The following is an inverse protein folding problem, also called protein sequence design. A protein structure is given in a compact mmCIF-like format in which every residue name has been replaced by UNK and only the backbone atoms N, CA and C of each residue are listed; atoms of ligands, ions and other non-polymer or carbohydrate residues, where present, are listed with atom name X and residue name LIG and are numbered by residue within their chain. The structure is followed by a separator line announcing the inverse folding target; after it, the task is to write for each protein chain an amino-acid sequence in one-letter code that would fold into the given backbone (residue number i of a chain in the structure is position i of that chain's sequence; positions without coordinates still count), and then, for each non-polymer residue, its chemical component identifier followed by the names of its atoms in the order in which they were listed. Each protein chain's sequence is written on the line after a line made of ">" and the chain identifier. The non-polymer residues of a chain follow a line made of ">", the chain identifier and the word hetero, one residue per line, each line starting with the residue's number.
data_IF_368126154269
#
_entry.id   IF_368126154269
#
_cell.length_a   1.000
_cell.length_b   1.000
_cell.length_c   1.000
_cell.angle_alpha   90.00
_cell.angle_beta   90.00
_cell.angle_gamma   90.00
#
_symmetry.space_group_name_H-M   'P 1'
#
loop_
_entity.id
_entity.type
_entity.pdbx_description
1 polymer ?
#
# COMPACT_ATOMS: atom_id res chain seq x y z
N UNK A 1 5.73 19.76 7.02
CA UNK A 1 6.62 18.83 6.74
C UNK A 1 6.74 18.87 5.42
N UNK A 2 7.40 18.89 4.68
CA UNK A 2 7.75 18.47 3.09
C UNK A 2 8.39 17.20 2.88
N UNK A 3 7.24 16.17 2.43
CA UNK A 3 7.31 15.22 1.86
C UNK A 3 8.16 14.93 0.46
N UNK A 4 8.67 16.05 -0.10
CA UNK A 4 9.34 16.30 -0.96
C UNK A 4 10.98 15.56 -1.03
N UNK A 5 11.09 15.10 0.31
CA UNK A 5 12.45 15.03 0.11
C UNK A 5 12.90 13.65 1.26
N UNK A 6 11.66 13.00 1.25
CA UNK A 6 12.17 11.51 1.51
C UNK A 6 12.99 10.57 0.32
N UNK A 7 14.20 10.82 0.25
CA UNK A 7 15.07 10.04 -0.46
C UNK A 7 15.06 8.97 -0.39
N UNK A 8 13.92 7.84 -1.05
CA UNK A 8 13.91 6.60 -0.83
C UNK A 8 15.06 6.46 -1.76
N UNK A 9 15.63 5.82 -1.12
CA UNK A 9 16.91 4.96 -2.10
C UNK A 9 16.13 4.08 -3.03
N UNK A 10 16.21 4.39 -3.92
CA UNK A 10 15.74 3.70 -5.67
C UNK A 10 16.03 2.53 -5.79
N UNK A 11 16.05 1.10 -5.79
CA UNK A 11 16.59 -0.21 -6.60
C UNK A 11 16.13 0.00 -7.94
N UNK A 12 17.29 0.16 -8.76
CA UNK A 12 17.41 -0.01 -10.08
C UNK A 12 16.97 -1.16 -10.71
N UNK A 13 16.96 -1.01 -11.78
CA UNK A 13 16.44 -2.34 -13.13
C UNK A 13 15.57 -2.94 -12.30
N UNK A 14 14.50 -2.16 -11.82
CA UNK A 14 12.88 -2.96 -11.60
C UNK A 14 11.78 -2.65 -12.28
N UNK A 15 10.90 -3.96 -12.69
CA UNK A 15 9.75 -3.53 -13.41
C UNK A 15 8.69 -2.81 -12.50
N UNK A 16 8.18 -1.74 -12.28
CA UNK A 16 7.07 -1.18 -11.73
C UNK A 16 5.53 -0.94 -12.62
N UNK A 17 4.92 -1.75 -12.27
CA UNK A 17 3.01 -1.91 -12.58
C UNK A 17 2.44 -0.70 -11.81
N UNK A 18 1.47 -0.34 -12.03
CA UNK A 18 0.61 0.69 -11.42
C UNK A 18 -1.16 -0.09 -11.68
N UNK A 19 -1.57 -0.08 -11.08
CA UNK A 19 -2.92 -0.47 -11.40
C UNK A 19 -3.65 0.43 -10.44
N UNK A 20 -4.85 1.36 -11.52
CA UNK A 20 -5.94 2.30 -11.13
C UNK A 20 -7.41 1.55 -10.86
N UNK A 21 -8.07 1.40 -9.77
CA UNK A 21 -9.74 0.94 -10.33
C UNK A 21 -10.74 1.61 -9.57
N UNK A 22 -11.58 1.48 -9.79
CA UNK A 22 -12.74 1.47 -8.96
C UNK A 22 -12.79 0.21 -7.99
N UNK A 23 -13.36 0.59 -7.14
CA UNK A 23 -13.69 -0.34 -6.12
C UNK A 23 -14.60 -1.67 -6.87
N UNK A 24 -14.25 -3.50 -5.85
CA UNK A 24 -14.62 -4.07 -6.86
C UNK A 24 -14.26 -4.33 -8.46
N UNK A 25 -13.40 -3.54 -9.03
CA UNK A 25 -13.27 -3.80 -10.88
C UNK A 25 -12.49 -5.28 -10.73
N UNK A 26 -11.55 -5.83 -10.38
CA UNK A 26 -10.92 -6.83 -10.40
C UNK A 26 -9.76 -6.70 -10.26
N UNK A 27 -9.31 -5.34 -9.67
CA UNK A 27 -7.50 -5.11 -9.89
C UNK A 27 -6.89 -5.84 -8.95
N UNK A 28 -7.21 -6.31 -7.87
CA UNK A 28 -6.12 -7.47 -7.40
C UNK A 28 -6.48 -8.76 -7.73
N UNK A 29 -7.29 -8.97 -8.22
CA UNK A 29 -6.87 -10.42 -9.08
C UNK A 29 -5.61 -9.94 -10.35
N UNK A 30 -6.20 -9.20 -11.32
CA UNK A 30 -5.37 -8.74 -12.26
C UNK A 30 -3.78 -8.77 -11.65
N UNK A 31 -3.65 -8.07 -10.93
CA UNK A 31 -2.30 -7.73 -9.63
C UNK A 31 -2.10 -9.05 -9.44
N UNK A 32 -2.46 -9.67 -8.92
CA UNK A 32 -2.11 -11.03 -8.23
C UNK A 32 -1.39 -11.72 -9.43
N UNK A 33 -1.97 -11.94 -10.78
CA UNK A 33 -1.66 -12.57 -11.71
C UNK A 33 -0.56 -12.36 -12.32
N UNK A 34 -0.40 -10.74 -12.29
CA UNK A 34 0.95 -10.08 -13.21
C UNK A 34 1.80 -10.51 -12.49
N UNK A 35 1.65 -10.20 -10.95
CA UNK A 35 3.04 -10.21 -10.13
C UNK A 35 3.25 -11.47 -9.74
N UNK A 36 2.63 -12.80 -10.27
CA UNK A 36 2.82 -13.81 -9.97
C UNK A 36 3.82 -14.32 -11.27
N UNK A 37 2.89 -14.01 -12.48
CA UNK A 37 3.98 -13.80 -13.79
C UNK A 37 5.23 -13.73 -13.98
N UNK A 38 6.04 -12.56 -13.40
CA UNK A 38 6.77 -11.40 -13.32
C UNK A 38 7.91 -12.09 -12.48
N UNK A 39 7.32 -12.34 -11.04
CA UNK A 39 8.07 -12.28 -9.76
C UNK A 39 8.12 -11.18 -8.90
N UNK A 40 6.75 -10.31 -8.95
CA UNK A 40 6.75 -9.00 -8.62
C UNK A 40 6.36 -9.11 -6.87
N UNK A 41 6.65 -7.65 -6.21
CA UNK A 41 5.98 -7.63 -4.89
C UNK A 41 4.07 -7.35 -5.55
N UNK A 42 3.16 -7.85 -4.66
CA UNK A 42 2.50 -7.57 -5.38
C UNK A 42 2.04 -6.76 -3.70
N UNK A 43 1.79 -5.41 -4.27
CA UNK A 43 1.07 -4.72 -3.05
C UNK A 43 -0.57 -3.92 -2.96
N UNK A 44 -1.49 -4.81 -2.66
CA UNK A 44 -3.22 -4.36 -2.76
C UNK A 44 -2.81 -3.15 -1.26
N UNK A 45 -3.23 -2.02 -1.92
CA UNK A 45 -2.60 -0.27 -0.95
C UNK A 45 -4.47 -0.61 0.03
N UNK A 46 -5.46 -1.22 -0.35
CA UNK A 46 -5.96 -1.00 0.81
C UNK A 46 -5.72 -2.04 1.53
N UNK A 47 -5.18 -2.61 1.68
CA UNK A 47 -4.99 -3.64 2.90
C UNK A 47 -4.37 -2.88 3.60
N UNK A 48 -3.39 -1.63 3.53
CA UNK A 48 -2.13 -1.24 4.25
C UNK A 48 -3.75 -0.31 5.41
N UNK A 49 -4.80 0.65 4.85
CA UNK A 49 -5.79 1.40 5.29
C UNK A 49 -6.24 0.49 6.33
N UNK A 50 -6.51 -1.13 5.83
CA UNK A 50 -7.29 -2.13 6.34
C UNK A 50 -6.33 -2.41 7.98
N UNK A 51 -5.20 -2.11 7.73
CA UNK A 51 -3.89 -2.55 9.00
C UNK A 51 -3.95 -1.71 9.81
N UNK A 52 -3.87 -0.16 9.33
CA UNK A 52 -4.30 0.69 10.62
C UNK A 52 -5.59 0.87 10.83
N UNK A 53 -6.95 -0.07 10.47
CA UNK A 53 -8.07 0.22 10.97
C UNK A 53 -8.15 -0.84 12.17
N UNK A 54 -7.37 -2.06 11.81
CA UNK A 54 -7.39 -3.43 12.34
C UNK A 54 -6.58 -2.65 14.08
N UNK A 55 -5.53 -1.64 13.86
CA UNK A 55 -5.15 -0.75 15.16
C UNK A 55 -5.96 -0.31 15.58
N UNK A 56 -6.35 0.94 15.08
CA UNK A 56 -7.89 1.40 15.68
C UNK A 56 -9.01 0.50 16.47
N UNK A 57 -9.05 -0.45 15.76
CA UNK A 57 -9.99 -1.49 16.98
C UNK A 57 -10.02 -1.80 17.60
N UNK A 58 -8.41 -2.63 17.76
CA UNK A 58 -8.27 -3.40 18.61
C UNK A 58 -7.08 -2.32 19.99
N UNK A 59 -6.46 -1.38 19.40
CA UNK A 59 -5.83 -0.84 20.72
C UNK A 59 -6.42 0.78 20.71
N UNK A 60 -7.65 1.50 20.82
CA UNK A 60 -8.05 2.63 20.62
C UNK A 60 -7.21 3.53 21.57
N UNK A 61 -7.13 3.03 22.53
CA UNK A 61 -6.46 4.03 23.65
C UNK A 61 -5.31 4.22 23.46
N UNK A 62 -4.56 3.68 22.74
CA UNK A 62 -3.22 4.31 22.08
C UNK A 62 -3.07 4.48 20.67
N UNK A 63 -4.31 5.22 20.18
CA UNK A 63 -4.38 4.82 18.66
C UNK A 63 -4.38 6.86 18.71
N UNK A 64 -2.90 7.33 17.68
CA UNK A 64 -2.30 8.64 17.55
C UNK A 64 -1.55 8.53 16.73
N UNK A 65 -1.27 9.65 16.21
CA UNK A 65 -0.40 10.02 14.82
C UNK A 65 0.98 9.26 15.32
N UNK A 66 1.70 9.55 16.78
CA UNK A 66 3.12 8.90 17.04
C UNK A 66 3.11 7.16 16.53
N UNK A 67 2.11 6.95 17.72
CA UNK A 67 2.02 5.54 17.34
C UNK A 67 1.69 4.74 15.99
N UNK A 68 0.71 5.17 15.35
CA UNK A 68 0.78 4.83 14.42
C UNK A 68 1.82 4.87 13.48
N UNK A 69 2.60 6.05 13.50
CA UNK A 69 3.78 6.10 12.80
C UNK A 69 4.87 4.98 13.08
N UNK A 70 4.73 5.32 14.52
CA UNK A 70 6.01 3.72 14.75
C UNK A 70 5.56 2.33 14.19
N UNK A 71 4.05 2.11 14.37
CA UNK A 71 3.41 0.98 13.77
C UNK A 71 4.08 0.76 11.73
N UNK A 72 3.36 1.84 11.34
CA UNK A 72 3.95 2.33 10.30
C UNK A 72 5.01 1.78 9.63
N UNK A 73 6.33 2.22 10.56
CA UNK A 73 7.51 2.04 10.13
C UNK A 73 8.14 1.02 10.44
N UNK A 74 7.38 -0.06 11.22
CA UNK A 74 7.78 -1.47 10.71
C UNK A 74 6.83 -2.44 10.75
N UNK A 75 5.80 -1.93 9.98
CA UNK A 75 5.20 -3.09 8.61
C UNK A 75 5.75 -3.77 7.54
N UNK A 76 5.71 -4.93 8.10
CA UNK A 76 6.36 -5.82 7.28
C UNK A 76 5.12 -6.74 5.92
N UNK A 77 5.38 -6.69 5.02
CA UNK A 77 4.58 -7.40 3.67
C UNK A 77 3.63 -8.47 4.43
N UNK A 78 4.35 -9.68 5.67
CA UNK A 78 3.57 -10.58 5.60
C UNK A 78 2.60 -10.29 6.79
N UNK A 79 2.55 -8.80 7.20
CA UNK A 79 1.70 -8.13 8.36
C UNK A 79 0.08 -8.19 7.37
N UNK A 80 0.16 -7.75 6.11
CA UNK A 80 -0.79 -7.49 5.37
C UNK A 80 -1.71 -8.33 4.65
N UNK A 81 -1.14 -10.06 5.07
CA UNK A 81 -1.68 -11.04 4.76
C UNK A 81 -2.81 -11.54 5.85
N UNK A 82 -2.35 -11.03 7.27
CA UNK A 82 -3.10 -11.49 7.93
C UNK A 82 -5.10 -11.22 7.74
N UNK A 83 -5.53 -12.54 7.77
CA UNK A 83 -7.17 -12.85 7.65
C UNK A 83 -8.16 -11.96 8.24
N UNK A 84 -7.51 -11.31 9.56
CA UNK A 84 -8.39 -10.68 10.32
C UNK A 84 -8.65 -9.05 9.51
N UNK A 85 -7.80 -8.57 8.65
CA UNK A 85 -7.81 -7.04 8.14
C UNK A 85 -8.96 -7.54 6.90
N UNK A 86 -9.59 -8.81 6.68
CA UNK A 86 -10.72 -9.06 5.51
C UNK A 86 -12.26 -8.83 6.55
N UNK A 87 -11.99 -8.74 7.49
CA UNK A 87 -13.29 -8.41 8.10
C UNK A 87 -14.02 -7.33 7.66
N UNK A 88 -15.76 -7.29 8.02
CA UNK A 88 -16.60 -6.38 7.21
C UNK A 88 -16.66 -5.06 8.35
N UNK A 89 -16.11 -4.97 9.44
CA UNK A 89 -15.78 -4.07 10.50
C UNK A 89 -14.28 -3.22 10.14
N UNK A 90 -13.17 -3.88 10.20
CA UNK A 90 -11.57 -3.39 9.26
C UNK A 90 -12.52 -2.70 7.89
N UNK A 91 -13.49 -3.46 7.05
CA UNK A 91 -13.45 -2.33 5.71
C UNK A 91 -14.11 -1.16 6.07
N UNK A 92 -15.17 -1.16 6.79
CA UNK A 92 -15.92 -0.34 7.24
C UNK A 92 -14.80 0.93 8.21
N UNK A 93 -14.45 0.70 9.15
CA UNK A 93 -13.15 1.60 9.70
C UNK A 93 -12.50 2.01 8.78
N UNK A 94 -11.59 1.22 7.78
CA UNK A 94 -10.56 1.75 6.77
C UNK A 94 -11.10 2.40 5.93
N UNK A 95 -12.31 2.70 5.12
CA UNK A 95 -12.85 3.65 4.69
C UNK A 95 -13.41 4.76 5.34
N UNK A 96 -13.40 4.83 6.58
CA UNK A 96 -13.65 6.34 6.95
C UNK A 96 -12.28 6.69 7.54
N UNK A 97 -11.00 6.15 8.23
CA UNK A 97 -9.85 6.86 8.12
C UNK A 97 -9.21 6.57 6.82
N UNK A 98 -9.09 6.15 5.80
CA UNK A 98 -8.64 7.17 4.45
C UNK A 98 -9.09 8.40 4.07
N UNK A 99 -10.00 8.76 5.08
CA UNK A 99 -10.46 10.08 4.56
C UNK A 99 -9.49 11.00 5.33
N UNK A 100 -8.60 10.61 6.30
CA UNK A 100 -7.86 11.54 7.04
C UNK A 100 -6.58 11.47 6.27
N UNK A 101 -5.87 13.11 6.01
CA UNK A 101 -5.03 13.25 5.12
C UNK A 101 -3.75 13.19 5.94
N UNK A 102 -3.49 13.08 7.22
CA UNK A 102 -2.25 12.44 8.29
C UNK A 102 -2.26 10.90 7.97
N UNK A 103 -2.99 10.12 8.15
CA UNK A 103 -2.78 8.85 7.83
C UNK A 103 -2.93 8.63 6.16
N UNK A 104 -3.60 9.14 5.67
CA UNK A 104 -3.13 8.50 3.71
C UNK A 104 -1.60 9.51 3.58
N UNK A 105 -1.17 10.26 4.18
CA UNK A 105 0.42 10.48 4.04
C UNK A 105 1.18 9.57 4.30
N UNK A 106 1.18 8.66 5.73
CA UNK A 106 1.44 7.55 6.49
C UNK A 106 1.55 6.26 5.41
N UNK A 107 0.40 6.62 4.91
CA UNK A 107 0.03 5.32 3.91
C UNK A 107 0.86 5.20 2.65
N UNK A 108 0.99 6.47 2.25
CA UNK A 108 1.73 6.86 0.93
C UNK A 108 3.42 6.32 1.24
N UNK A 109 3.89 6.93 2.25
CA UNK A 109 5.34 6.67 2.26
C UNK A 109 5.45 5.30 2.42
N UNK A 110 4.60 4.18 2.75
CA UNK A 110 4.56 2.77 3.08
C UNK A 110 4.77 2.45 1.55
N UNK A 111 3.72 2.60 0.71
CA UNK A 111 3.26 2.81 -0.64
C UNK A 111 4.65 2.39 -1.51
N UNK A 112 5.10 4.05 -1.50
CA UNK A 112 6.98 4.32 -2.18
C UNK A 112 7.24 3.25 -2.30
N UNK A 113 7.67 3.26 -0.27
CA UNK A 113 9.11 2.10 -0.32
C UNK A 113 8.83 0.73 -0.65
N UNK A 114 7.93 0.45 -0.55
CA UNK A 114 7.46 -1.19 -1.29
C UNK A 114 7.56 -0.84 -3.04
N UNK A 115 6.62 0.36 -3.59
CA UNK A 115 7.03 0.25 -4.83
C UNK A 115 8.57 0.82 -5.47
N UNK A 116 9.09 1.45 -4.77
CA UNK A 116 10.54 1.79 -5.42
C UNK A 116 11.94 0.81 -5.35
N UNK A 117 11.53 0.24 -3.71
CA UNK A 117 12.42 -0.86 -2.86
C UNK A 117 12.30 -1.94 -3.04
N UNK A 118 11.46 -2.38 -3.68
CA UNK A 118 10.89 -4.41 -3.41
C UNK A 118 11.81 -5.27 -2.53
N UNK A 119 11.75 -6.07 -1.34
CA UNK A 119 12.84 -6.97 -1.41
C UNK A 119 13.58 -7.25 -2.66
N UNK A 120 14.81 -7.88 -2.39
CA UNK A 120 15.54 -8.36 -3.51
C UNK A 120 15.40 -9.34 -4.48
N UNK A 121 14.33 -10.57 -3.74
CA UNK A 121 13.60 -11.72 -3.96
C UNK A 121 12.54 -11.85 -5.63
N UNK A 122 11.94 -10.16 -5.45
CA UNK A 122 11.26 -9.45 -6.45
C UNK A 122 11.76 -8.79 -7.78
N UNK A 123 11.61 -9.03 -8.70
CA UNK A 123 12.08 -8.17 -10.22
C UNK A 123 11.33 -6.58 -10.34
N UNK A 124 10.47 -6.42 -8.96
CA UNK A 124 10.11 -5.09 -9.16
C UNK A 124 9.07 -5.19 -7.87
N UNK A 125 7.91 -4.39 -8.14
CA UNK A 125 6.61 -4.09 -8.02
C UNK A 125 5.13 -3.82 -8.76
N UNK A 126 4.22 -4.61 -7.93
CA UNK A 126 2.68 -4.28 -8.61
C UNK A 126 1.63 -3.73 -7.73
N UNK A 127 1.45 -2.44 -7.63
CA UNK A 127 0.57 -1.74 -6.92
C UNK A 127 -0.57 -1.65 -7.41
N UNK A 128 -2.00 -2.08 -6.68
CA UNK A 128 -2.99 -1.72 -6.73
C UNK A 128 -4.15 -1.09 -6.07
N UNK A 129 -4.81 0.04 -6.37
CA UNK A 129 -5.45 0.58 -5.82
C UNK A 129 -6.10 1.77 -6.30
N UNK A 130 -6.10 3.20 -5.55
CA UNK A 130 -6.36 4.47 -6.39
C UNK A 130 -5.23 5.11 -6.22
N UNK A 131 -5.22 6.65 -7.35
CA UNK A 131 -3.84 7.07 -7.60
C UNK A 131 -2.68 6.82 -7.38
N UNK A 132 -2.71 5.71 -7.78
CA UNK A 132 -1.28 4.78 -7.88
C UNK A 132 -0.38 5.23 -9.21
N UNK A 133 -1.06 5.32 -10.30
CA UNK A 133 -0.55 5.71 -11.83
C UNK A 133 -0.08 7.22 -11.37
N UNK A 134 -0.28 8.01 -10.25
CA UNK A 134 0.30 9.15 -10.88
C UNK A 134 0.99 9.78 -9.80
N UNK A 135 0.35 9.34 -8.29
CA UNK A 135 0.31 9.70 -7.20
C UNK A 135 1.75 9.22 -6.38
N UNK A 136 1.40 7.91 -6.51
CA UNK A 136 2.40 6.90 -5.79
C UNK A 136 3.63 6.56 -6.77
N UNK A 137 3.03 5.81 -7.95
CA UNK A 137 4.19 5.15 -9.26
C UNK A 137 3.90 6.18 -10.67
N UNK A 138 4.44 7.22 -10.39
CA UNK A 138 4.29 8.37 -11.53
C UNK A 138 5.47 7.93 -12.51
N UNK A 139 6.25 6.79 -12.66
CA UNK A 139 7.21 6.66 -13.51
C UNK A 139 7.05 4.82 -13.59
N UNK A 140 6.12 4.65 -13.43
CA UNK A 140 5.83 3.09 -13.74
C UNK A 140 5.78 2.70 -15.04
N UNK A 141 6.71 1.47 -15.10
CA UNK A 141 6.87 1.12 -16.26
C UNK A 141 5.60 0.54 -17.24
N UNK A 142 4.27 0.05 -16.62
CA UNK A 142 3.03 -0.25 -16.64
C UNK A 142 2.39 0.32 -16.30
N UNK A 143 0.98 1.09 -16.79
CA UNK A 143 0.16 1.70 -16.08
C UNK A 143 -1.31 1.32 -16.79
N UNK A 144 -2.31 0.64 -15.74
CA UNK A 144 -3.57 0.21 -16.39
C UNK A 144 -4.42 0.84 -15.16
N UNK A 145 -5.66 1.23 -15.68
CA UNK A 145 -6.69 1.90 -15.73
C UNK A 145 -7.58 0.89 -15.55
N UNK A 146 -8.56 0.33 -14.40
CA UNK A 146 -9.91 -0.71 -14.99
C UNK A 146 -11.36 0.13 -15.01
#
# INVERSE_FOLDING_TARGET
>A
MNYKNNNIIKRKNIIKVAIDSPAAAGAGTQARLISKHYNLLQLDTGRVYRYVANIKINEPNKFNYGYLKKKISKLKIKDLKNKKLLSDKVATVASIIAKNKKIRNLVDIIQKKYAYKPPKKYNGSCLDGRDITYKILPDADFKFFL
#
